data_IF_028528903035
#
_entry.id   IF_028528903035
#
_cell.length_a   1.000
_cell.length_b   1.000
_cell.length_c   1.000
_cell.angle_alpha   90.00
_cell.angle_beta   90.00
_cell.angle_gamma   90.00
#
_symmetry.space_group_name_H-M   'P 1'
#
loop_
_entity.id
_entity.type
_entity.pdbx_description
1 polymer ?
#
# COMPACT_ATOMS: atom_id res chain seq x y z
N UNK A 1 5.62 -17.59 13.72
CA UNK A 1 6.34 -16.65 12.63
C UNK A 1 6.96 -15.28 12.77
N UNK A 2 7.66 -14.59 12.21
CA UNK A 2 8.19 -13.23 13.44
C UNK A 2 7.55 -12.60 11.45
N UNK A 3 6.80 -12.65 11.32
CA UNK A 3 6.42 -11.43 10.35
C UNK A 3 7.14 -10.21 9.94
N UNK A 4 7.69 -9.72 8.71
CA UNK A 4 8.53 -8.65 8.30
C UNK A 4 7.76 -7.78 7.32
N UNK A 5 7.77 -6.68 7.65
CA UNK A 5 6.97 -5.51 6.63
C UNK A 5 8.41 -4.34 6.06
N UNK A 6 8.61 -4.54 5.11
CA UNK A 6 9.59 -2.99 4.82
C UNK A 6 8.50 -1.93 4.58
N UNK A 7 8.81 -0.64 5.17
CA UNK A 7 8.69 0.25 5.14
C UNK A 7 8.89 1.25 4.43
N UNK A 8 8.58 1.79 3.32
CA UNK A 8 9.40 2.59 2.15
C UNK A 8 9.37 4.24 2.20
N UNK A 9 10.32 4.52 2.81
CA UNK A 9 9.96 6.18 3.16
C UNK A 9 11.68 6.67 3.41
N UNK A 10 11.93 7.96 3.31
CA UNK A 10 13.22 8.52 3.69
C UNK A 10 13.70 8.51 5.36
N UNK A 11 13.01 8.30 6.01
CA UNK A 11 12.87 9.10 7.69
C UNK A 11 11.99 7.98 8.36
N UNK A 12 11.86 7.35 9.24
CA UNK A 12 11.21 6.46 10.59
C UNK A 12 10.19 7.24 10.44
N UNK A 13 8.80 7.52 10.19
CA UNK A 13 7.78 7.76 11.00
C UNK A 13 6.59 7.05 11.81
N UNK A 14 6.18 7.93 12.73
CA UNK A 14 4.93 6.79 13.60
C UNK A 14 5.09 5.73 13.06
N UNK A 15 4.38 5.29 11.78
CA UNK A 15 3.74 4.69 11.09
C UNK A 15 4.94 3.23 11.07
N UNK A 16 5.88 3.22 11.44
CA UNK A 16 6.59 2.50 11.62
C UNK A 16 6.54 1.88 13.19
N UNK A 17 6.32 2.73 14.00
CA UNK A 17 5.68 2.37 15.11
C UNK A 17 4.84 1.50 15.76
N UNK A 18 3.90 1.84 14.74
CA UNK A 18 2.54 1.51 14.43
C UNK A 18 2.50 0.09 13.80
N UNK A 19 3.14 -0.26 12.90
CA UNK A 19 3.26 -1.78 12.19
C UNK A 19 4.29 -2.40 13.43
N UNK A 20 5.00 -2.25 14.20
CA UNK A 20 5.51 -3.18 15.23
C UNK A 20 4.78 -3.10 16.27
N UNK A 21 3.81 -2.39 16.50
CA UNK A 21 2.61 -2.47 17.63
C UNK A 21 2.08 -3.62 17.45
N UNK A 22 1.63 -3.94 15.99
CA UNK A 22 1.05 -5.20 15.69
C UNK A 22 1.61 -6.00 15.59
N UNK A 23 2.86 -6.35 16.15
CA UNK A 23 3.68 -7.28 15.66
C UNK A 23 4.42 -7.91 14.84
N UNK A 24 4.23 -7.14 13.86
CA UNK A 24 4.98 -7.22 12.15
C UNK A 24 6.68 -6.52 12.56
N UNK A 25 7.80 -7.24 12.42
CA UNK A 25 9.01 -6.63 12.36
C UNK A 25 8.55 -5.47 11.16
N UNK A 26 9.34 -4.24 11.51
CA UNK A 26 9.33 -3.26 10.71
C UNK A 26 10.79 -2.89 10.24
N UNK A 27 11.37 -2.50 8.84
CA UNK A 27 12.56 -2.71 8.15
C UNK A 27 12.13 -1.00 7.77
N UNK A 28 12.53 0.01 7.47
CA UNK A 28 12.77 1.49 7.13
C UNK A 28 13.75 0.60 5.52
N UNK A 29 13.06 0.97 4.68
CA UNK A 29 13.17 0.82 3.32
C UNK A 29 13.87 2.13 2.70
N UNK A 30 14.81 2.93 2.36
CA UNK A 30 15.47 4.20 1.89
C UNK A 30 15.06 3.87 0.36
N UNK A 31 14.08 5.04 -0.44
CA UNK A 31 14.52 5.04 -1.89
C UNK A 31 16.02 5.02 -2.66
N UNK A 32 16.88 4.61 -1.74
CA UNK A 32 18.37 4.91 -2.16
C UNK A 32 18.61 3.26 -1.53
N UNK A 33 17.68 2.35 -1.21
CA UNK A 33 18.26 0.83 -0.72
C UNK A 33 17.49 0.33 -1.66
N UNK A 34 15.63 0.53 -1.60
CA UNK A 34 15.45 -0.04 -2.85
C UNK A 34 15.85 -0.04 -4.05
N UNK A 35 16.30 1.41 -4.78
CA UNK A 35 17.35 1.10 -6.07
C UNK A 35 18.92 -0.12 -6.02
N UNK A 36 19.38 0.24 -4.64
CA UNK A 36 20.18 -0.99 -4.52
C UNK A 36 20.35 -2.39 -5.17
N UNK A 37 21.03 -2.57 -6.10
CA UNK A 37 20.77 -4.17 -6.87
C UNK A 37 21.24 -5.51 -5.27
N UNK A 38 22.08 -4.94 -4.40
CA UNK A 38 22.29 -5.99 -3.61
C UNK A 38 21.57 -6.02 -2.13
N UNK A 39 20.64 -5.06 -2.20
CA UNK A 39 19.44 -4.92 -0.87
C UNK A 39 18.70 -5.55 -1.03
N UNK A 40 18.42 -6.54 -0.39
CA UNK A 40 17.99 -8.15 -0.70
C UNK A 40 16.81 -8.37 0.52
N UNK A 41 16.28 -7.97 1.46
CA UNK A 41 15.67 -8.10 2.63
C UNK A 41 14.52 -9.33 2.06
N UNK A 42 14.10 -10.22 2.49
CA UNK A 42 13.26 -11.19 2.78
C UNK A 42 12.38 -10.50 3.71
N UNK A 43 11.10 -10.16 3.25
CA UNK A 43 9.94 -9.28 3.53
C UNK A 43 8.35 -9.74 3.28
N UNK A 44 7.88 -10.29 4.56
CA UNK A 44 6.29 -10.46 3.92
C UNK A 44 5.52 -9.37 3.14
N UNK A 45 5.34 -8.34 3.16
CA UNK A 45 5.14 -7.21 2.82
C UNK A 45 5.94 -5.86 2.80
N UNK A 46 5.56 -4.96 1.67
CA UNK A 46 6.23 -3.55 1.49
C UNK A 46 5.06 -2.99 1.82
N UNK A 47 5.27 -1.85 2.07
CA UNK A 47 4.78 -0.64 2.56
C UNK A 47 4.91 0.69 1.71
N UNK A 48 3.96 1.08 0.67
CA UNK A 48 4.32 2.50 0.52
C UNK A 48 3.61 3.60 1.00
N UNK A 49 3.75 4.33 2.05
CA UNK A 49 3.03 5.76 2.59
C UNK A 49 2.03 6.64 1.59
N UNK A 50 1.26 7.18 2.38
CA UNK A 50 0.81 8.40 1.44
C UNK A 50 1.80 9.41 1.32
N UNK A 51 1.35 10.23 0.00
CA UNK A 51 2.46 11.26 -0.14
C UNK A 51 3.54 10.77 -0.65
N UNK A 52 3.62 9.34 -1.07
CA UNK A 52 5.22 9.07 -1.58
C UNK A 52 5.17 9.61 -3.35
N UNK A 53 4.13 10.45 -3.57
CA UNK A 53 4.42 10.95 -5.09
C UNK A 53 4.36 12.28 -4.82
N UNK A 54 4.07 13.16 -3.80
CA UNK A 54 4.47 14.42 -3.45
C UNK A 54 5.56 14.95 -3.43
N UNK A 55 6.04 15.51 -4.17
CA UNK A 55 7.42 16.25 -4.14
C UNK A 55 7.76 17.15 -2.83
N UNK A 56 6.56 17.84 -2.63
CA UNK A 56 6.77 18.87 -1.44
C UNK A 56 7.26 17.68 0.03
N UNK A 57 7.07 16.20 -0.22
CA UNK A 57 7.36 15.27 0.90
C UNK A 57 8.40 14.48 0.40
N UNK A 58 8.40 13.47 -0.46
CA UNK A 58 9.28 12.67 -1.10
C UNK A 58 9.83 12.56 -2.51
N UNK A 59 11.03 11.79 -1.98
CA UNK A 59 11.02 11.40 -3.73
C UNK A 59 11.53 10.35 -4.16
N UNK A 60 10.45 9.48 -3.58
CA UNK A 60 9.91 8.03 -3.95
C UNK A 60 9.66 7.47 -5.00
N UNK A 61 8.78 8.25 -5.72
CA UNK A 61 8.56 8.04 -6.86
C UNK A 61 9.25 7.37 -7.58
N UNK A 62 10.28 8.27 -8.44
CA UNK A 62 11.31 7.99 -9.57
C UNK A 62 12.40 6.17 -8.48
N UNK A 63 12.46 6.06 -7.54
CA UNK A 63 12.68 4.98 -6.78
C UNK A 63 11.77 3.87 -7.24
N UNK A 64 10.44 4.29 -6.86
CA UNK A 64 9.52 3.13 -7.25
C UNK A 64 9.74 2.23 -8.70
N UNK A 65 9.34 3.73 -9.38
CA UNK A 65 9.61 3.38 -10.99
C UNK A 65 10.59 2.73 -11.64
N UNK A 66 12.00 2.86 -11.27
CA UNK A 66 13.59 2.30 -10.95
C UNK A 66 12.91 0.78 -10.79
N UNK A 67 12.21 0.02 -9.38
CA UNK A 67 12.62 -0.51 -8.97
C UNK A 67 11.46 -1.96 -9.42
N UNK A 68 10.51 -1.43 -10.12
CA UNK A 68 9.02 -1.63 -10.63
C UNK A 68 9.31 -3.30 -11.07
N UNK A 69 10.18 -3.55 -11.84
CA UNK A 69 10.37 -5.30 -11.78
C UNK A 69 11.08 -5.81 -10.80
N UNK A 70 11.72 -5.49 -9.90
CA UNK A 70 11.65 -6.15 -8.13
C UNK A 70 11.26 -6.02 -7.98
N UNK A 71 9.95 -5.05 -7.57
CA UNK A 71 8.12 -5.10 -6.94
C UNK A 71 8.09 -6.03 -7.12
N UNK A 72 7.37 -6.35 -8.17
CA UNK A 72 6.45 -7.09 -9.39
C UNK A 72 7.25 -8.68 -9.10
N UNK A 73 8.61 -8.96 -9.25
CA UNK A 73 9.05 -10.45 -8.56
C UNK A 73 8.64 -10.45 -7.35
N UNK A 74 8.85 -9.73 -6.18
CA UNK A 74 8.18 -9.90 -4.87
C UNK A 74 6.91 -10.10 -5.10
N UNK A 75 5.79 -9.35 -5.04
CA UNK A 75 4.53 -10.18 -5.29
C UNK A 75 4.20 -11.38 -6.05
N UNK A 76 4.69 -11.42 -7.06
CA UNK A 76 4.58 -13.01 -8.12
C UNK A 76 5.17 -13.62 -7.09
N UNK A 77 5.97 -13.65 -6.42
CA UNK A 77 6.41 -15.11 -5.38
C UNK A 77 5.72 -15.16 -4.42
N UNK A 78 5.07 -14.29 -3.58
CA UNK A 78 3.86 -14.62 -2.42
C UNK A 78 4.11 -13.40 -1.36
N UNK A 79 5.13 -12.28 -1.91
CA UNK A 79 5.34 -10.91 -0.63
C UNK A 79 3.58 -10.15 -1.11
N UNK A 80 3.00 -9.92 -0.47
CA UNK A 80 2.16 -8.66 -0.31
C UNK A 80 2.55 -7.28 0.08
N UNK A 81 1.30 -6.19 -1.21
CA UNK A 81 2.43 -5.01 -1.58
C UNK A 81 0.93 -4.28 -1.39
N UNK A 82 1.66 -3.19 -0.07
CA UNK A 82 0.22 -2.00 0.08
C UNK A 82 0.63 -0.86 -0.04
N UNK A 83 -0.08 -0.14 -0.90
CA UNK A 83 0.04 1.32 -1.56
C UNK A 83 -0.50 2.44 -1.07
N UNK A 84 -0.61 3.52 -0.81
CA UNK A 84 -1.44 4.23 0.37
C UNK A 84 -1.64 5.57 -1.36
N UNK A 85 -2.02 6.65 -0.51
CA UNK A 85 -2.57 7.64 -1.87
C UNK A 85 -1.36 8.31 -1.94
N UNK A 86 -1.51 9.01 -3.33
CA UNK A 86 -0.43 9.90 -3.76
C UNK A 86 -0.09 11.30 -3.75
N UNK A 87 -1.08 11.83 -2.50
CA UNK A 87 -1.71 12.78 -2.20
C UNK A 87 -0.82 13.84 -2.89
N UNK A 88 -1.51 13.57 -4.18
CA UNK A 88 -0.85 14.71 -5.27
C UNK A 88 -1.71 14.48 -6.54
N UNK A 89 -2.22 15.87 -7.46
CA UNK A 89 -2.67 15.07 -8.26
C UNK A 89 -2.09 14.91 -9.57
N UNK A 90 -1.87 13.85 -9.80
CA UNK A 90 -0.94 12.74 -10.36
C UNK A 90 -1.24 11.71 -10.80
N UNK A 91 -2.31 11.71 -12.05
CA UNK A 91 -2.92 10.25 -12.84
C UNK A 91 -2.19 9.17 -13.04
N UNK A 92 -0.90 9.47 -13.20
CA UNK A 92 0.02 8.41 -13.14
C UNK A 92 1.19 7.92 -12.27
N UNK A 93 0.77 8.42 -11.19
CA UNK A 93 1.36 7.99 -9.72
C UNK A 93 1.66 6.31 -9.97
N UNK A 94 1.54 5.67 -10.05
CA UNK A 94 1.03 4.47 -9.94
C UNK A 94 1.53 3.52 -11.37
N UNK A 95 2.53 4.22 -12.03
CA UNK A 95 2.48 3.72 -13.46
C UNK A 95 3.87 2.54 -13.09
N UNK A 96 4.29 2.56 -11.95
CA UNK A 96 5.05 1.62 -11.57
C UNK A 96 4.86 0.16 -11.25
N UNK A 97 3.34 0.23 -11.30
CA UNK A 97 2.58 -1.29 -10.65
C UNK A 97 2.17 -1.86 -11.95
N UNK A 98 2.32 -3.63 -11.59
CA UNK A 98 2.31 -4.53 -13.12
C UNK A 98 0.62 -4.05 -13.36
N UNK A 99 0.13 -3.58 -13.06
CA UNK A 99 -1.42 -3.08 -13.32
C UNK A 99 -1.77 -1.61 -14.04
N UNK A 100 -2.94 -1.76 -15.15
CA UNK A 100 -3.26 -0.12 -14.73
C UNK A 100 -4.14 0.50 -13.53
N UNK A 101 -3.75 1.82 -12.99
CA UNK A 101 -4.43 2.36 -12.00
C UNK A 101 -4.02 3.77 -12.40
N UNK A 102 -5.04 5.17 -12.20
CA UNK A 102 -5.13 6.07 -12.48
C UNK A 102 -5.81 6.77 -10.98
N UNK A 103 -5.10 7.93 -10.44
CA UNK A 103 -5.66 8.47 -9.29
C UNK A 103 -6.01 10.01 -9.69
N UNK A 104 -7.45 10.46 -8.62
CA UNK A 104 -7.45 11.85 -8.61
C UNK A 104 -7.17 12.04 -7.47
N UNK A 105 -6.95 13.05 -6.70
CA UNK A 105 -6.59 14.00 -5.72
C UNK A 105 -7.68 14.52 -4.94
N UNK A 106 -8.48 13.78 -4.14
CA UNK A 106 -9.87 14.67 -3.65
C UNK A 106 -9.90 14.43 -2.29
N UNK A 107 -8.88 15.51 -1.10
CA UNK A 107 -8.88 14.85 0.00
C UNK A 107 -10.40 15.57 0.76
N UNK A 108 -11.13 14.75 1.64
CA UNK A 108 -12.18 14.92 2.20
C UNK A 108 -12.54 13.77 3.10
N UNK A 109 -13.48 13.33 4.02
CA UNK A 109 -13.94 12.44 4.70
C UNK A 109 -15.27 11.96 3.53
N UNK A 110 -15.10 10.43 3.52
CA UNK A 110 -16.16 10.10 3.01
C UNK A 110 -16.85 8.33 4.17
N UNK A 111 -17.75 8.32 2.99
CA UNK A 111 -18.13 6.99 3.92
C UNK A 111 -18.06 5.73 2.63
N UNK A 112 -17.37 4.45 3.61
CA UNK A 112 -16.61 3.77 2.74
C UNK A 112 -17.36 1.89 3.24
N UNK A 113 -17.13 2.02 2.13
CA UNK A 113 -17.72 -0.37 2.16
C UNK A 113 -16.17 -0.96 1.85
N UNK A 114 -16.79 -1.47 2.61
CA UNK A 114 -15.81 -2.47 2.14
C UNK A 114 -16.44 -3.39 2.00
N UNK A 115 -16.12 -4.88 0.95
CA UNK A 115 -16.24 -6.13 -0.01
C UNK A 115 -16.03 -7.06 1.49
N UNK A 116 -17.01 -7.86 1.89
CA UNK A 116 -17.08 -8.69 2.46
C UNK A 116 -16.05 -9.92 1.93
N UNK A 117 -15.30 -10.36 2.30
CA UNK A 117 -14.72 -11.63 1.81
C UNK A 117 -13.32 -11.77 0.56
N UNK A 118 -12.83 -9.99 0.81
CA UNK A 118 -11.91 -9.33 -0.04
C UNK A 118 -10.60 -9.51 1.11
N UNK A 119 -9.24 -9.37 0.55
CA UNK A 119 -8.27 -9.40 1.41
C UNK A 119 -8.29 -7.61 2.65
N UNK A 120 -8.77 -6.94 1.44
CA UNK A 120 -9.12 -5.57 2.90
C UNK A 120 -10.07 -5.50 3.16
N UNK A 121 -11.17 -6.21 3.66
CA UNK A 121 -12.46 -6.49 3.92
C UNK A 121 -12.56 -5.61 5.78
N UNK A 122 -11.09 -5.97 6.57
CA UNK A 122 -11.22 -5.30 8.17
C UNK A 122 -9.92 -3.91 7.72
N UNK A 123 -9.60 -3.40 6.66
CA UNK A 123 -9.07 -2.44 6.31
C UNK A 123 -9.36 -0.98 7.53
N UNK A 124 -10.60 -1.17 7.78
CA UNK A 124 -11.21 -0.20 8.45
C UNK A 124 -11.67 -0.56 9.43
N UNK A 125 -11.99 -1.60 10.16
CA UNK A 125 -12.21 -2.44 11.31
C UNK A 125 -12.19 -1.07 12.68
N UNK A 126 -11.05 -0.15 12.73
CA UNK A 126 -10.90 0.04 13.86
C UNK A 126 -11.50 1.52 13.88
N UNK A 127 -12.31 2.11 12.85
CA UNK A 127 -12.58 3.18 12.29
C UNK A 127 -14.32 3.19 12.22
N UNK A 128 -14.70 4.92 12.40
CA UNK A 128 -16.01 4.38 12.27
C UNK A 128 -16.45 4.72 10.34
N UNK A 129 -16.60 4.00 9.70
CA UNK A 129 -16.89 3.71 8.13
C UNK A 129 -17.44 5.05 7.65
N UNK A 130 -18.35 5.78 8.13
CA UNK A 130 -19.15 7.30 7.66
C UNK A 130 -17.85 8.62 7.34
N UNK A 131 -16.78 7.94 8.41
CA UNK A 131 -16.27 9.28 8.15
C UNK A 131 -14.55 9.26 8.17
N UNK A 132 -14.91 7.95 7.47
CA UNK A 132 -12.79 7.99 6.53
C UNK A 132 -12.57 9.49 5.82
N UNK A 133 -11.02 9.97 6.06
CA UNK A 133 -10.40 10.35 5.29
C UNK A 133 -9.98 9.84 4.17
N UNK A 134 -10.47 10.47 2.94
CA UNK A 134 -9.84 10.04 1.94
C UNK A 134 -8.45 10.88 1.31
N UNK A 135 -7.71 10.64 0.37
CA UNK A 135 -6.62 11.71 -0.19
C UNK A 135 -7.13 11.54 -1.71
N UNK A 136 -7.70 10.38 -1.99
CA UNK A 136 -8.30 10.70 -3.69
C UNK A 136 -9.53 9.60 -3.75
N UNK A 137 -9.45 9.51 -5.27
CA UNK A 137 -10.15 8.38 -5.84
C UNK A 137 -9.41 7.52 -6.56
N UNK A 138 -9.83 6.45 -7.10
CA UNK A 138 -9.12 5.63 -8.05
C UNK A 138 -10.03 5.54 -9.56
N UNK A 139 -9.88 6.67 -10.77
CA UNK A 139 -11.18 6.55 -11.85
C UNK A 139 -11.10 5.32 -12.78
N UNK A 140 -9.87 4.89 -13.03
CA UNK A 140 -9.98 4.22 -14.05
C UNK A 140 -8.71 3.04 -12.84
N UNK A 141 -8.58 1.33 -13.24
CA UNK A 141 -8.23 0.60 -12.45
C UNK A 141 -8.23 -0.80 -13.27
N UNK A 142 -7.38 -1.54 -12.99
CA UNK A 142 -7.61 -2.76 -13.44
C UNK A 142 -7.84 -3.56 -11.86
N UNK A 143 -8.39 -4.58 -11.74
CA UNK A 143 -8.72 -5.88 -10.94
C UNK A 143 -10.14 -5.34 -10.16
N UNK A 144 -10.55 -5.91 -8.93
CA UNK A 144 -11.40 -5.23 -8.26
C UNK A 144 -11.33 -4.22 -7.17
N UNK A 145 -12.64 -3.76 -7.23
CA UNK A 145 -12.39 -2.53 -5.87
C UNK A 145 -13.34 -3.02 -4.56
N UNK A 146 -12.68 -3.63 -4.07
CA UNK A 146 -13.53 -4.09 -3.22
C UNK A 146 -13.84 -2.91 -1.69
N UNK A 147 -13.09 -1.72 -1.49
CA UNK A 147 -13.56 -0.43 -0.85
C UNK A 147 -13.96 0.61 -1.88
N UNK A 148 -15.27 0.90 -1.78
CA UNK A 148 -15.67 2.34 -2.21
C UNK A 148 -16.70 3.21 -1.53
N UNK A 149 -16.76 4.47 -2.29
CA UNK A 149 -17.14 5.22 -1.71
C UNK A 149 -18.63 5.83 -2.58
N UNK A 150 -19.53 5.64 -2.51
CA UNK A 150 -20.59 5.60 -4.16
C UNK A 150 -20.02 5.10 -4.61
N UNK A 151 -20.10 5.12 -5.99
CA UNK A 151 -19.67 4.89 -7.46
C UNK A 151 -18.45 4.96 -7.69
N UNK A 152 -17.61 5.11 -6.51
CA UNK A 152 -16.09 5.63 -6.62
C UNK A 152 -15.39 4.81 -5.98
N UNK A 153 -13.98 4.43 -6.72
CA UNK A 153 -12.89 3.48 -5.85
C UNK A 153 -12.62 4.37 -4.90
N UNK A 154 -12.21 3.61 -3.23
CA UNK A 154 -11.01 4.06 -2.93
C UNK A 154 -10.24 2.97 -1.73
N UNK A 155 -10.64 1.65 -2.61
CA UNK A 155 -9.52 0.82 -2.18
C UNK A 155 -9.57 -0.44 -3.10
N UNK A 156 -8.57 -0.18 -3.97
CA UNK A 156 -8.71 -1.68 -5.63
C UNK A 156 -7.83 -2.90 -4.59
N UNK A 157 -7.90 -3.88 -5.36
CA UNK A 157 -7.76 -5.22 -4.82
C UNK A 157 -6.49 -5.75 -5.93
N UNK A 158 -5.74 -6.06 -6.31
CA UNK A 158 -5.46 -7.02 -7.23
C UNK A 158 -4.22 -7.98 -7.12
N UNK A 159 -4.13 -9.23 -7.63
CA UNK A 159 -3.52 -10.64 -7.08
C UNK A 159 -2.57 -10.94 -8.48
N UNK A 160 -1.30 -10.68 -8.29
CA UNK A 160 -0.06 -10.99 -9.01
C UNK A 160 0.68 -12.57 -8.56
N UNK A 161 0.74 -13.69 -9.28
CA UNK A 161 1.39 -14.57 -8.92
C UNK A 161 0.66 -15.38 -7.68
N UNK A 162 1.43 -15.20 -6.84
CA UNK A 162 1.01 -15.85 -5.55
C UNK A 162 0.89 -14.46 -4.65
N UNK A 163 0.64 -13.19 -4.46
CA UNK A 163 0.93 -12.35 -3.75
C UNK A 163 -0.09 -11.27 -4.29
N UNK A 164 -0.34 -10.36 -3.07
CA UNK A 164 -1.75 -9.53 -3.27
C UNK A 164 -1.56 -8.13 -3.27
N UNK A 165 -1.72 -7.29 -4.13
CA UNK A 165 -1.50 -5.60 -4.26
C UNK A 165 -2.92 -5.20 -3.27
N UNK A 166 -2.70 -4.19 -2.54
CA UNK A 166 -3.67 -3.47 -2.28
C UNK A 166 -3.39 -1.99 -2.58
N UNK A 167 -4.11 -1.00 -3.51
CA UNK A 167 -3.58 0.46 -3.64
C UNK A 167 -5.19 0.76 -2.67
N UNK A 168 -4.88 1.89 -2.14
CA UNK A 168 -6.24 2.63 -0.45
C UNK A 168 -5.54 4.66 -1.01
N UNK A 169 -6.81 4.97 -1.34
CA UNK A 169 -6.48 6.24 -1.17
C UNK A 169 -7.30 6.60 0.64
N UNK A 170 -7.35 5.79 1.62
CA UNK A 170 -7.47 6.07 3.19
C UNK A 170 -6.01 6.85 3.71
N UNK A 171 -6.42 8.24 4.37
CA UNK A 171 -5.72 9.21 5.12
C UNK A 171 -5.40 8.40 6.09
N UNK A 172 -6.12 7.11 6.64
CA UNK A 172 -6.06 6.90 8.12
C UNK A 172 -4.84 5.93 7.89
N UNK A 173 -4.25 5.24 9.19
CA UNK A 173 -3.95 3.95 9.19
C UNK A 173 -4.80 3.14 9.42
N UNK A 174 -4.27 1.06 8.63
CA UNK A 174 -5.29 1.14 8.63
C UNK A 174 -5.35 -0.20 10.21
N UNK A 175 -6.33 -1.09 9.80
CA UNK A 175 -6.82 -1.01 11.48
C UNK A 175 -5.18 -2.15 12.05
N UNK A 176 -5.44 -2.12 13.16
CA UNK A 176 -4.82 -3.87 13.62
C UNK A 176 -4.90 -5.16 13.06
N UNK A 177 -5.77 -5.22 13.02
CA UNK A 177 -6.63 -6.60 12.25
C UNK A 177 -6.05 -7.08 10.80
N UNK A 178 -6.37 -6.12 10.08
CA UNK A 178 -5.94 -6.10 9.02
C UNK A 178 -4.23 -5.89 8.69
N UNK A 179 -3.15 -5.49 9.18
CA UNK A 179 -2.02 -5.49 8.74
C UNK A 179 -1.82 -7.00 9.57
N UNK A 180 -2.08 -7.35 10.48
CA UNK A 180 -1.99 -8.55 10.94
C UNK A 180 -1.94 -9.47 9.75
N UNK A 181 -3.29 -10.05 9.89
CA UNK A 181 -3.82 -11.00 8.80
C UNK A 181 -3.35 -10.65 6.98
N UNK A 182 -3.21 -9.27 6.60
CA UNK A 182 -2.55 -8.50 5.33
C UNK A 182 -0.99 -9.31 5.54
N UNK A 183 -0.52 -9.31 6.39
CA UNK A 183 1.28 -9.29 6.32
C UNK A 183 1.36 -11.03 6.87
N UNK A 184 0.50 -11.44 7.25
CA UNK A 184 0.60 -12.89 8.21
C UNK A 184 0.26 -14.05 6.86
N UNK A 185 -0.39 -13.27 6.12
CA UNK A 185 -0.38 -14.55 4.80
C UNK A 185 -0.30 -14.39 3.58
N UNK A 186 1.17 -12.78 4.06
CA UNK A 186 2.46 -13.05 2.41
C UNK A 186 3.14 -14.35 2.85
N UNK A 187 4.03 -14.79 1.75
CA UNK A 187 4.98 -15.44 2.13
C UNK A 187 5.87 -14.53 2.26
N UNK A 188 7.29 -15.22 2.87
CA UNK A 188 8.46 -14.40 2.97
C UNK A 188 9.21 -15.02 1.95
N UNK A 189 9.91 -13.41 1.05
CA UNK A 189 9.98 -13.33 -0.09
C UNK A 189 11.23 -11.92 -0.26
N UNK A 190 12.25 -12.31 -0.94
CA UNK A 190 13.20 -11.49 -1.17
C UNK A 190 12.86 -10.25 -2.25
N UNK A 191 13.21 -9.10 -1.41
CA UNK A 191 13.23 -7.97 -2.34
C UNK A 191 13.78 -7.64 -3.59
#
# INVERSE_FOLDING_TARGET
MNCRAGFVWATPLHFNRFIEDCGIGCELVTPHMLAAPFYRPTLNCLIIPTGFANPAYSNLLPALRASAPRIRRFVENGGSLLVFGAAADKPDAYDWLPFHITYQHDFHPRNITCEAGSRAHSLIDDYDPSTIECDGIFPEYDGDAPGTCGSAAVVVENTLGKGTIIVTSLHEYPSRKFLQEFCSAASPTPL
#
